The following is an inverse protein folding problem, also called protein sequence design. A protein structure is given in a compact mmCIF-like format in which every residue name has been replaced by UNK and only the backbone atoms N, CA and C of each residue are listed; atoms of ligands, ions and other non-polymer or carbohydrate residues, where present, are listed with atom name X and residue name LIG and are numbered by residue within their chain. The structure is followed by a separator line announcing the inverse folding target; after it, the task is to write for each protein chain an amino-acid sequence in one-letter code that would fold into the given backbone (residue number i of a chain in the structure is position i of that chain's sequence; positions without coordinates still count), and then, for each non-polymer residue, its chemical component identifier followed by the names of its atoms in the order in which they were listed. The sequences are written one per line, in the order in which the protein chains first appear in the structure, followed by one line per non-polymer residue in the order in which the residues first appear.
data_IF_654172344731
#
_entry.id   IF_654172344731
#
_cell.length_a   1.000
_cell.length_b   1.000
_cell.length_c   1.000
_cell.angle_alpha   90.00
_cell.angle_beta   90.00
_cell.angle_gamma   90.00
#
_symmetry.space_group_name_H-M   'P 1'
#
loop_
_entity.id
_entity.type
_entity.pdbx_description
1 polymer ?
#
# COMPACT_ATOMS: atom_id res chain seq x y z
N UNK A 1 -40.99 -9.17 44.29
CA UNK A 1 -38.87 -8.91 45.27
C UNK A 1 -38.30 -9.16 44.82
N UNK A 2 -38.07 -10.34 44.71
CA UNK A 2 -36.67 -11.52 44.08
C UNK A 2 -37.08 -11.43 42.81
N UNK A 3 -38.02 -11.78 42.28
CA UNK A 3 -37.82 -12.20 40.51
C UNK A 3 -37.63 -10.68 39.88
N UNK A 4 -38.04 -9.07 40.45
CA UNK A 4 -37.84 -8.34 39.75
C UNK A 4 -36.42 -8.03 39.81
N UNK A 5 -35.13 -8.27 41.16
CA UNK A 5 -33.92 -7.56 41.60
C UNK A 5 -33.22 -9.02 40.55
N UNK A 6 -33.51 -10.19 40.32
CA UNK A 6 -33.20 -10.91 39.25
C UNK A 6 -33.17 -10.58 38.03
N UNK A 7 -34.39 -9.98 37.65
CA UNK A 7 -34.04 -9.54 35.97
C UNK A 7 -33.22 -8.51 36.29
N UNK A 8 -33.14 -7.47 36.88
CA UNK A 8 -32.30 -6.15 37.38
C UNK A 8 -30.76 -6.94 37.06
N UNK A 9 -30.47 -7.91 37.92
CA UNK A 9 -29.26 -8.40 38.01
C UNK A 9 -28.31 -9.02 36.54
N UNK A 10 -29.80 -10.14 35.76
CA UNK A 10 -29.37 -10.16 34.69
C UNK A 10 -29.03 -8.91 33.32
N UNK A 11 -29.82 -7.68 33.31
CA UNK A 11 -29.74 -7.11 32.55
C UNK A 11 -28.20 -6.02 33.54
N UNK A 12 -28.19 -6.09 34.07
CA UNK A 12 -26.63 -5.40 34.74
C UNK A 12 -25.38 -6.46 34.24
N UNK A 13 -25.78 -7.47 34.12
CA UNK A 13 -24.43 -8.75 33.34
C UNK A 13 -24.57 -8.34 32.28
N UNK A 14 -25.38 -7.94 31.29
CA UNK A 14 -25.68 -8.10 30.39
C UNK A 14 -25.06 -6.85 29.79
N UNK A 15 -25.36 -5.87 30.00
CA UNK A 15 -24.99 -4.32 30.27
C UNK A 15 -23.49 -4.43 30.36
N UNK A 16 -23.05 -4.98 31.71
CA UNK A 16 -21.52 -5.13 31.71
C UNK A 16 -20.76 -5.47 30.27
N UNK A 17 -21.57 -7.25 30.25
CA UNK A 17 -21.00 -7.78 28.98
C UNK A 17 -20.61 -6.40 27.92
N UNK A 18 -21.72 -6.32 27.59
CA UNK A 18 -21.73 -5.32 26.19
C UNK A 18 -20.66 -4.00 26.54
N UNK A 19 -20.19 -3.53 27.65
CA UNK A 19 -19.72 -2.15 27.89
C UNK A 19 -18.28 -2.81 27.90
N UNK A 20 -17.93 -4.14 28.55
CA UNK A 20 -16.42 -4.69 28.65
C UNK A 20 -16.16 -4.73 26.81
N UNK A 21 -16.98 -5.61 26.09
CA UNK A 21 -16.86 -5.76 25.01
C UNK A 21 -16.55 -4.45 23.93
N UNK A 22 -17.35 -3.19 24.00
CA UNK A 22 -17.07 -1.53 23.56
C UNK A 22 -15.95 -1.32 23.92
N UNK A 23 -15.07 -1.73 25.47
CA UNK A 23 -13.82 -1.08 25.28
C UNK A 23 -13.14 -2.03 24.52
N UNK A 24 -13.13 -3.31 24.65
CA UNK A 24 -12.17 -4.03 24.09
C UNK A 24 -11.62 -3.99 22.38
N UNK A 25 -13.20 -3.34 21.78
CA UNK A 25 -13.34 -2.91 20.79
C UNK A 25 -12.62 -1.93 20.43
N UNK A 26 -12.50 -0.66 21.29
CA UNK A 26 -11.52 1.13 20.91
C UNK A 26 -10.17 0.49 21.56
N UNK A 27 -9.64 -0.11 22.32
CA UNK A 27 -8.96 -1.01 22.90
C UNK A 27 -7.89 -1.63 21.72
N UNK A 28 -8.57 -1.91 20.59
CA UNK A 28 -8.22 -2.96 19.25
C UNK A 28 -7.91 -1.42 18.67
N UNK A 29 -9.15 -0.74 18.35
CA UNK A 29 -9.08 0.39 17.62
C UNK A 29 -7.85 1.41 17.42
N UNK A 30 -7.77 1.40 18.80
CA UNK A 30 -6.17 2.66 19.41
C UNK A 30 -5.12 1.74 18.80
N UNK A 31 -4.86 0.16 19.22
CA UNK A 31 -3.81 -0.36 18.68
C UNK A 31 -3.81 -0.36 16.95
N UNK A 32 -4.35 -0.61 16.17
CA UNK A 32 -4.81 -0.96 14.76
C UNK A 32 -3.98 0.94 14.18
N UNK A 33 -4.47 1.86 14.83
CA UNK A 33 -4.39 3.02 15.16
C UNK A 33 -2.90 3.41 14.73
N UNK A 34 -2.54 2.92 16.11
CA UNK A 34 -0.74 2.70 16.19
C UNK A 34 -0.32 2.19 15.67
N UNK A 35 -0.44 0.95 14.78
CA UNK A 35 0.04 0.46 13.83
C UNK A 35 0.06 0.99 12.60
N UNK A 36 -1.12 1.56 12.04
CA UNK A 36 -1.44 2.46 10.33
C UNK A 36 -0.45 3.88 10.74
N UNK A 37 0.15 4.54 12.27
CA UNK A 37 0.93 5.35 12.08
C UNK A 37 1.99 5.01 12.08
N UNK A 38 2.71 3.83 12.49
CA UNK A 38 4.60 2.86 12.23
C UNK A 38 4.25 3.17 10.86
N UNK A 39 3.11 2.23 10.20
CA UNK A 39 3.30 1.84 8.84
C UNK A 39 3.59 3.36 7.76
N UNK A 40 2.84 4.48 7.95
CA UNK A 40 3.25 6.17 8.02
C UNK A 40 4.45 6.59 8.10
N UNK A 41 5.20 6.05 9.42
CA UNK A 41 6.32 6.60 9.43
C UNK A 41 7.48 5.28 9.01
N UNK A 42 7.51 4.75 8.55
CA UNK A 42 7.99 3.79 7.92
C UNK A 42 8.62 2.59 9.18
N UNK A 43 7.94 2.93 10.26
CA UNK A 43 8.28 1.83 10.96
C UNK A 43 8.09 0.84 10.53
N UNK A 44 8.26 0.18 9.55
CA UNK A 44 7.88 -1.37 9.08
C UNK A 44 8.12 -2.63 10.41
N UNK A 45 9.24 -2.69 11.55
CA UNK A 45 9.40 -3.46 11.84
C UNK A 45 8.82 -3.04 13.15
N UNK A 46 8.34 -2.14 13.94
CA UNK A 46 7.11 -1.50 14.87
C UNK A 46 6.08 -2.22 14.65
N UNK A 47 5.52 -2.19 13.33
CA UNK A 47 4.38 -2.21 12.52
C UNK A 47 4.27 -3.58 12.90
N UNK A 48 4.90 -4.70 11.90
CA UNK A 48 4.86 -5.92 12.11
C UNK A 48 4.40 -6.37 13.57
N UNK A 49 5.06 -6.09 14.48
CA UNK A 49 5.21 -6.75 16.15
C UNK A 49 3.39 -6.30 16.21
N UNK A 50 3.49 -5.24 16.16
CA UNK A 50 2.31 -5.01 16.56
C UNK A 50 1.03 -5.48 16.02
N UNK A 51 1.02 -5.50 14.06
CA UNK A 51 -0.11 -6.56 14.11
C UNK A 51 0.01 -8.00 13.89
N UNK A 52 1.03 -8.74 14.95
CA UNK A 52 1.10 -9.67 15.04
C UNK A 52 0.36 -10.13 16.33
N UNK A 53 0.84 -9.48 17.00
CA UNK A 53 -0.11 -9.55 18.29
C UNK A 53 -1.27 -9.36 18.28
N UNK A 54 -1.71 -8.51 17.35
CA UNK A 54 -3.23 -8.21 17.28
C UNK A 54 -4.01 -9.09 16.52
N UNK A 55 -2.92 -9.71 15.53
CA UNK A 55 -3.39 -10.73 14.62
C UNK A 55 -3.69 -12.24 15.78
N UNK A 56 -2.92 -12.60 16.57
CA UNK A 56 -2.37 -13.55 17.73
C UNK A 56 -4.15 -13.49 18.48
N UNK A 57 -4.16 -11.93 19.28
CA UNK A 57 -5.53 -11.66 20.13
C UNK A 57 -6.64 -12.02 19.12
N UNK A 58 -7.10 -12.08 17.69
CA UNK A 58 -8.19 -11.99 17.24
C UNK A 58 -8.43 -13.94 16.91
N UNK A 59 -7.11 -14.91 16.88
CA UNK A 59 -7.37 -16.28 17.04
C UNK A 59 -8.00 -16.60 18.34
N UNK A 60 -8.52 -16.14 19.16
CA UNK A 60 -8.97 -16.55 20.31
C UNK A 60 -11.00 -16.31 19.84
N UNK A 61 -11.00 -15.86 18.55
CA UNK A 61 -12.59 -15.43 18.24
C UNK A 61 -12.68 -15.72 16.95
N UNK A 62 -11.70 -16.73 16.58
CA UNK A 62 -12.35 -17.97 15.08
C UNK A 62 -13.47 -18.35 15.48
N UNK A 63 -14.04 -18.83 16.58
CA UNK A 63 -15.36 -19.85 16.76
C UNK A 63 -16.25 -18.86 16.61
N UNK A 64 -16.30 -17.50 16.44
CA UNK A 64 -16.86 -16.36 15.95
C UNK A 64 -16.91 -15.84 14.72
N UNK A 65 -16.63 -16.36 13.47
CA UNK A 65 -16.34 -16.43 12.32
C UNK A 65 -17.11 -14.64 11.50
N UNK A 66 -18.01 -14.48 11.95
CA UNK A 66 -18.97 -13.16 12.28
C UNK A 66 -18.44 -11.78 13.08
N UNK A 67 -17.59 -11.95 14.02
CA UNK A 67 -17.28 -11.19 14.96
C UNK A 67 -15.88 -10.37 14.67
N UNK A 68 -15.67 -9.57 14.40
CA UNK A 68 -14.47 -8.69 13.89
C UNK A 68 -13.45 -9.06 12.53
N UNK A 69 -14.68 -9.24 11.77
CA UNK A 69 -14.62 -10.01 10.32
C UNK A 69 -13.26 -8.92 9.20
N UNK A 70 -14.64 -7.63 9.46
CA UNK A 70 -13.51 -6.93 8.77
C UNK A 70 -12.00 -6.25 9.59
N UNK A 71 -12.53 -6.57 10.55
CA UNK A 71 -10.64 -6.52 11.43
C UNK A 71 -9.31 -7.43 10.94
N UNK A 72 -9.89 -8.29 11.28
CA UNK A 72 -9.53 -9.48 10.70
C UNK A 72 -8.72 -9.34 8.91
N UNK A 73 -9.86 -9.07 8.06
CA UNK A 73 -9.71 -8.64 6.60
C UNK A 73 -8.31 -7.70 6.69
N UNK A 74 -8.72 -6.39 7.39
CA UNK A 74 -7.74 -5.38 7.51
C UNK A 74 -6.33 -5.99 7.67
N UNK A 75 -6.57 -6.66 9.14
CA UNK A 75 -5.11 -7.12 9.52
C UNK A 75 -3.90 -8.03 8.64
N UNK A 76 -4.92 -8.76 7.92
CA UNK A 76 -4.42 -9.87 6.86
C UNK A 76 -4.30 -8.78 6.03
N UNK A 77 -4.39 -8.15 5.39
CA UNK A 77 -4.30 -6.64 4.35
C UNK A 77 -2.74 -5.91 4.43
N UNK A 78 -2.83 -5.22 6.04
CA UNK A 78 -1.74 -4.47 6.62
C UNK A 78 -0.86 -5.24 6.39
N UNK A 79 -0.95 -6.54 7.06
CA UNK A 79 0.29 -7.51 7.04
C UNK A 79 1.23 -7.80 5.92
N UNK A 80 0.39 -8.09 5.10
CA UNK A 80 0.60 -8.66 3.57
C UNK A 80 1.34 -7.25 2.56
N UNK A 81 0.71 -6.07 3.14
CA UNK A 81 0.85 -4.43 2.30
C UNK A 81 2.61 -4.71 3.32
N UNK A 82 3.14 -5.09 5.00
CA UNK A 82 4.47 -4.49 5.64
C UNK A 82 5.25 -5.55 4.97
N UNK A 83 4.93 -6.77 4.13
CA UNK A 83 5.53 -7.72 3.70
C UNK A 83 6.18 -7.40 1.94
N UNK A 84 5.13 -6.46 1.01
CA UNK A 84 5.67 -5.72 0.28
C UNK A 84 6.39 -5.09 0.27
N UNK A 85 6.26 -4.01 1.42
CA UNK A 85 7.29 -2.62 1.41
C UNK A 85 8.72 -2.96 2.13
N UNK A 86 8.74 -4.51 2.41
CA UNK A 86 9.87 -5.08 2.76
C UNK A 86 10.53 -5.78 1.46
N UNK A 87 9.59 -5.52 0.60
CA UNK A 87 10.54 -6.15 -0.41
C UNK A 87 10.30 -7.65 -0.35
N UNK A 88 9.71 -8.48 0.37
CA UNK A 88 9.17 -9.93 0.40
C UNK A 88 8.41 -10.17 -0.62
N UNK A 89 8.29 -10.09 -1.61
CA UNK A 89 7.31 -10.12 -2.28
C UNK A 89 7.23 -11.70 -2.75
N UNK A 90 7.97 -12.44 -3.24
CA UNK A 90 7.72 -14.47 -3.26
C UNK A 90 7.68 -14.67 -2.45
N UNK A 91 7.79 -14.35 -0.64
CA UNK A 91 7.31 -14.81 0.31
C UNK A 91 5.76 -15.00 0.41
N UNK A 92 5.38 -13.38 0.33
CA UNK A 92 3.66 -13.32 -0.11
C UNK A 92 2.98 -13.75 -0.79
N UNK A 93 3.60 -13.74 -2.19
CA UNK A 93 2.38 -14.93 -3.22
C UNK A 93 2.55 -16.50 -2.69
N UNK A 94 3.86 -16.72 -2.19
CA UNK A 94 3.86 -18.21 -1.87
C UNK A 94 2.93 -18.33 -0.82
N UNK A 95 2.65 -17.21 0.12
CA UNK A 95 2.03 -17.77 1.13
C UNK A 95 0.26 -17.74 1.04
N UNK A 96 -0.26 -17.17 0.03
CA UNK A 96 -1.32 -16.94 -0.58
C UNK A 96 -2.03 -17.60 -1.65
N UNK A 97 -1.10 -18.47 -2.32
CA UNK A 97 -0.87 -18.88 -3.79
C UNK A 97 -1.16 -20.70 -4.02
N UNK A 98 -0.93 -20.88 -2.80
CA UNK A 98 -0.30 -22.72 -2.52
C UNK A 98 -2.04 -23.44 -2.03
N UNK A 99 -2.50 -24.35 -2.12
CA UNK A 99 -3.70 -25.50 -2.16
C UNK A 99 -4.34 -24.84 -1.04
N UNK A 100 -3.13 -24.86 0.52
CA UNK A 100 -3.31 -25.15 1.85
C UNK A 100 -3.57 -22.96 2.10
N UNK A 101 -3.40 -22.30 1.29
CA UNK A 101 -3.38 -20.72 1.84
C UNK A 101 -4.58 -20.30 2.23
N UNK A 102 -4.25 -19.22 3.14
CA UNK A 102 -6.06 -18.74 3.58
C UNK A 102 -6.30 -18.26 2.38
N UNK A 103 -7.83 -17.91 2.36
CA UNK A 103 -8.72 -17.40 1.10
C UNK A 103 -8.89 -15.98 0.97
N UNK A 104 -7.78 -15.18 0.27
CA UNK A 104 -8.64 -14.15 -0.33
C UNK A 104 -9.63 -13.16 -0.92
N UNK A 105 -10.42 -14.29 -0.93
CA UNK A 105 -11.66 -14.27 -2.27
C UNK A 105 -12.75 -13.41 -1.68
N UNK A 106 -13.05 -12.71 -0.29
CA UNK A 106 -13.90 -12.08 0.17
C UNK A 106 -12.87 -10.25 0.60
N UNK A 107 -11.70 -10.33 0.28
CA UNK A 107 -10.89 -9.68 0.75
C UNK A 107 -9.99 -8.84 -0.84
N UNK A 108 -10.57 -7.95 -1.60
CA UNK A 108 -10.36 -7.23 -2.81
C UNK A 108 -8.64 -6.85 -2.10
N UNK A 109 -8.46 -6.22 -1.43
CA UNK A 109 -7.33 -4.87 -0.72
C UNK A 109 -6.49 -6.27 -0.98
N UNK A 110 -6.58 -7.46 0.20
CA UNK A 110 -5.45 -8.44 -0.18
C UNK A 110 -5.54 -8.92 -1.51
N UNK A 111 -6.45 -9.43 -2.23
CA UNK A 111 -6.13 -9.95 -3.42
C UNK A 111 -4.84 -8.43 -4.30
N UNK A 112 -5.31 -7.35 -4.04
CA UNK A 112 -4.47 -6.19 -4.61
C UNK A 112 -3.20 -6.07 -4.37
N UNK A 113 -2.82 -6.08 -2.84
CA UNK A 113 -1.78 -6.57 -2.55
C UNK A 113 -0.86 -7.63 -3.35
N UNK A 114 -1.52 -8.59 -2.91
CA UNK A 114 -0.78 -9.80 -3.86
C UNK A 114 -0.35 -9.93 -5.17
N UNK A 115 -1.28 -9.31 -5.60
CA UNK A 115 -1.52 -8.67 -7.13
C UNK A 115 -0.04 -8.48 -7.99
N UNK A 116 -0.07 -6.72 -6.70
CA UNK A 116 1.23 -5.99 -6.63
C UNK A 116 2.66 -6.76 -6.45
N UNK A 117 2.54 -7.65 -5.48
CA UNK A 117 3.90 -8.72 -4.99
C UNK A 117 3.97 -9.57 -6.24
N UNK A 118 2.77 -10.35 -6.84
CA UNK A 118 3.00 -11.21 -8.12
C UNK A 118 4.08 -10.62 -8.87
N UNK A 119 3.38 -9.21 -9.84
CA UNK A 119 4.29 -8.80 -10.75
C UNK A 119 5.74 -8.46 -10.09
N UNK A 120 5.76 -7.78 -9.08
CA UNK A 120 7.13 -7.21 -8.14
C UNK A 120 8.51 -8.85 -7.96
N UNK A 121 7.73 -9.78 -8.24
CA UNK A 121 8.36 -11.24 -7.76
C UNK A 121 8.52 -11.46 -9.24
N UNK A 122 7.85 -11.25 -10.43
CA UNK A 122 8.50 -11.77 -12.04
C UNK A 122 9.05 -10.72 -12.56
N UNK A 123 9.26 -9.88 -11.83
CA UNK A 123 10.74 -8.57 -12.90
C UNK A 123 11.78 -9.18 -12.21
N UNK A 124 12.46 -9.04 -13.47
CA UNK A 124 13.42 -9.69 -13.61
C UNK A 124 14.91 -8.66 -14.13
N UNK A 125 16.09 -7.94 -13.67
CA UNK A 125 16.55 -7.18 -13.57
C UNK A 125 17.40 -8.12 -15.70
N UNK A 126 17.25 -6.87 -16.53
CA UNK A 126 18.00 -7.62 -17.64
C UNK A 126 17.09 -8.23 -18.50
N UNK A 127 15.60 -8.56 -17.69
CA UNK A 127 15.20 -9.23 -19.27
C UNK A 127 14.92 -9.15 -20.12
N UNK A 128 15.13 -9.64 -21.30
CA UNK A 128 14.53 -9.80 -22.64
C UNK A 128 13.02 -9.54 -23.40
N UNK A 129 12.83 -8.89 -24.16
CA UNK A 129 11.55 -8.34 -24.62
C UNK A 129 10.62 -9.76 -24.48
N UNK A 130 10.56 -10.72 -24.92
CA UNK A 130 9.50 -11.48 -24.64
C UNK A 130 9.28 -12.47 -23.36
N UNK A 131 10.50 -12.11 -22.34
CA UNK A 131 9.89 -12.42 -20.73
C UNK A 131 9.46 -11.16 -20.15
N UNK A 132 10.06 -10.06 -20.51
CA UNK A 132 9.29 -8.76 -20.50
C UNK A 132 7.74 -8.48 -20.60
N UNK A 133 7.40 -9.03 -21.95
CA UNK A 133 6.35 -9.16 -22.49
C UNK A 133 5.70 -9.98 -22.04
N UNK A 134 5.99 -11.36 -21.71
CA UNK A 134 4.98 -12.75 -20.64
C UNK A 134 4.51 -12.02 -19.22
N UNK A 135 5.60 -11.63 -18.45
CA UNK A 135 5.35 -10.92 -17.27
C UNK A 135 4.07 -9.74 -17.27
N UNK A 136 3.88 -9.05 -18.01
CA UNK A 136 3.68 -7.68 -18.13
C UNK A 136 1.92 -8.62 -19.19
N UNK A 137 1.81 -8.99 -19.47
CA UNK A 137 1.04 -10.21 -20.00
C UNK A 137 0.12 -11.02 -18.96
N UNK A 138 0.96 -11.48 -18.31
CA UNK A 138 0.48 -12.26 -17.05
C UNK A 138 0.05 -10.91 -15.76
N UNK A 139 0.54 -10.19 -15.44
CA UNK A 139 -0.20 -9.27 -14.84
C UNK A 139 -1.41 -8.23 -15.19
N UNK A 140 -1.48 -8.07 -17.00
CA UNK A 140 -2.87 -7.27 -17.45
C UNK A 140 -3.63 -8.71 -16.70
N UNK A 141 -3.61 -10.01 -16.89
CA UNK A 141 -4.36 -11.07 -16.52
C UNK A 141 -4.90 -10.95 -15.00
N UNK A 142 -4.15 -10.91 -14.24
CA UNK A 142 -4.25 -10.87 -12.62
C UNK A 142 -5.00 -8.89 -12.27
N UNK A 143 -4.91 -7.98 -12.92
CA UNK A 143 -5.69 -6.65 -12.36
C UNK A 143 -6.55 -6.92 -13.32
N UNK A 144 -7.09 -7.30 -14.51
CA UNK A 144 -8.49 -7.82 -14.99
C UNK A 144 -9.52 -8.71 -14.31
N UNK A 145 -8.51 -9.68 -13.55
CA UNK A 145 -9.63 -10.58 -12.78
C UNK A 145 -10.07 -10.18 -11.79
N UNK A 146 -9.30 -9.12 -10.80
CA UNK A 146 -9.90 -7.85 -9.67
C UNK A 146 -10.57 -7.05 -10.47
N UNK A 147 -10.41 -6.31 -11.60
CA UNK A 147 -11.75 -5.56 -12.33
C UNK A 147 -13.03 -6.52 -12.17
N UNK A 148 -12.85 -7.55 -12.81
CA UNK A 148 -14.01 -8.70 -12.93
C UNK A 148 -14.84 -8.93 -11.46
N UNK A 149 -13.94 -8.83 -10.69
CA UNK A 149 -14.65 -8.39 -9.01
C UNK A 149 -15.23 -7.44 -8.79
N UNK A 150 -14.75 -6.22 -8.98
CA UNK A 150 -14.96 -4.97 -8.71
C UNK A 150 -14.53 -3.65 -9.95
N UNK A 151 -15.45 -3.58 -10.62
CA UNK A 151 -15.29 -2.71 -11.85
C UNK A 151 -14.83 -1.50 -11.02
N UNK A 152 -14.96 -0.72 -9.41
CA UNK A 152 -14.54 0.47 -9.64
C UNK A 152 -13.48 0.74 -8.36
N UNK A 153 -12.60 -0.48 -8.05
CA UNK A 153 -11.27 -0.50 -7.96
C UNK A 153 -10.22 0.08 -8.27
N UNK A 154 -10.33 1.67 -7.95
CA UNK A 154 -9.57 2.42 -8.72
C UNK A 154 -8.10 2.13 -9.15
N UNK A 155 -7.28 1.31 -8.15
CA UNK A 155 -5.50 1.62 -7.76
C UNK A 155 -5.63 0.20 -9.03
N UNK A 156 -6.28 -0.87 -9.21
CA UNK A 156 -6.21 -1.88 -9.30
C UNK A 156 -6.43 -1.26 -11.51
N UNK A 157 -7.32 -0.75 -11.51
CA UNK A 157 -7.87 -0.04 -12.78
C UNK A 157 -6.78 0.93 -13.56
N UNK A 158 -6.21 1.51 -12.30
CA UNK A 158 -4.59 2.57 -12.65
C UNK A 158 -3.57 1.56 -13.47
N UNK A 159 -3.26 0.32 -12.21
CA UNK A 159 -2.43 -0.48 -12.84
C UNK A 159 -2.28 -1.69 -13.83
N UNK A 160 -3.71 -1.72 -14.20
CA UNK A 160 -4.13 -2.28 -15.60
C UNK A 160 -4.04 -1.05 -16.74
N UNK A 161 -4.45 -0.13 -16.80
CA UNK A 161 -4.31 0.81 -17.91
C UNK A 161 -2.15 0.67 -18.07
N UNK A 162 -2.06 0.83 -16.51
CA UNK A 162 -0.41 1.10 -16.53
C UNK A 162 0.12 -0.25 -17.78
N UNK A 163 -0.50 -1.19 -16.85
CA UNK A 163 0.57 -2.27 -18.08
C UNK A 163 -0.13 -2.71 -19.66
N UNK A 164 -0.85 -2.07 -20.13
CA UNK A 164 -1.44 -2.43 -21.00
C UNK A 164 -0.69 -1.57 -22.17
N UNK A 165 -0.58 -0.08 -21.62
CA UNK A 165 0.19 0.98 -21.91
C UNK A 165 1.69 0.70 -21.98
N UNK A 166 2.74 0.06 -20.88
CA UNK A 166 3.84 -0.64 -21.33
C UNK A 166 3.94 -1.36 -22.14
N UNK A 167 2.83 -2.50 -21.97
CA UNK A 167 2.82 -3.73 -23.08
C UNK A 167 3.17 -2.91 -24.64
N UNK A 168 2.33 -2.20 -24.82
CA UNK A 168 2.07 -1.43 -25.74
C UNK A 168 3.48 -1.12 -26.63
N UNK A 169 4.19 0.13 -25.79
CA UNK A 169 5.27 0.34 -25.99
C UNK A 169 6.56 -0.39 -26.14
N UNK A 170 6.31 -1.48 -25.38
CA UNK A 170 7.64 -2.71 -25.38
C UNK A 170 7.22 -3.34 -26.96
N UNK A 171 6.16 -4.02 -27.64
CA UNK A 171 5.86 -4.28 -28.66
C UNK A 171 6.01 -3.61 -29.26
N UNK A 172 5.78 -2.14 -29.56
CA UNK A 172 6.20 -0.90 -30.48
C UNK A 172 7.68 -1.07 -31.33
N UNK A 173 8.30 -1.43 -29.98
CA UNK A 173 10.08 -1.29 -30.17
C UNK A 173 10.75 -0.55 -28.93
N UNK A 174 10.11 0.01 -28.32
CA UNK A 174 10.55 0.95 -26.92
C UNK A 174 11.63 0.00 -26.08
N UNK A 175 12.25 0.29 -25.68
CA UNK A 175 13.87 -0.41 -24.45
C UNK A 175 12.46 -0.90 -23.20
N UNK A 176 12.93 -2.04 -23.34
CA UNK A 176 12.46 -2.35 -21.95
C UNK A 176 12.65 -1.56 -20.38
N UNK A 177 12.11 -1.06 -19.72
CA UNK A 177 12.27 -0.46 -19.02
C UNK A 177 13.12 -1.27 -17.54
N UNK A 178 14.27 -0.86 -17.25
CA UNK A 178 15.53 -1.09 -16.30
C UNK A 178 14.21 -1.43 -14.76
N UNK A 179 13.66 -2.88 -14.59
CA UNK A 179 12.92 -3.08 -13.54
C UNK A 179 14.12 -3.32 -12.19
N UNK A 180 14.73 -1.63 -11.85
CA UNK A 180 15.11 -1.60 -10.64
C UNK A 180 14.16 -1.93 -9.33
N UNK A 181 14.15 -2.65 -8.21
CA UNK A 181 13.28 -2.20 -6.77
C UNK A 181 14.37 0.03 -6.69
N UNK A 182 13.00 -0.23 -6.74
CA UNK A 182 12.73 1.81 -5.64
C UNK A 182 13.74 1.32 -4.83
N UNK A 183 15.01 2.80 -4.68
CA UNK A 183 15.78 2.57 -3.24
C UNK A 183 14.26 2.62 -2.48
N UNK A 184 14.70 2.07 -1.43
CA UNK A 184 14.00 2.93 -0.32
C UNK A 184 14.25 4.08 -0.31
N UNK A 185 14.02 5.58 0.22
CA UNK A 185 14.45 6.88 0.07
C UNK A 185 15.52 6.34 1.51
N UNK A 186 16.44 7.23 1.90
CA UNK A 186 17.15 6.68 2.61
C UNK A 186 16.83 6.88 4.00
N UNK A 187 17.77 6.66 5.07
CA UNK A 187 17.57 6.65 6.63
C UNK A 187 17.24 8.60 7.05
N UNK A 188 16.27 9.07 8.14
CA UNK A 188 16.30 10.26 8.38
C UNK A 188 17.65 10.63 8.91
N UNK A 189 17.80 11.74 7.90
CA UNK A 189 19.17 12.75 8.43
C UNK A 189 20.18 11.78 7.00
N UNK A 190 20.43 10.70 6.29
CA UNK A 190 21.12 10.03 4.95
C UNK A 190 21.15 11.38 3.83
N UNK A 191 22.56 11.80 3.45
CA UNK A 191 22.43 12.34 2.58
C UNK A 191 22.13 11.88 1.55
N UNK A 192 21.46 12.53 -0.13
CA UNK A 192 21.29 11.72 -1.11
C UNK A 192 22.62 11.02 -1.23
N UNK A 193 22.30 9.93 -1.75
CA UNK A 193 23.48 9.47 -2.82
C UNK A 193 23.88 10.50 -4.26
N UNK A 194 25.28 11.20 -4.09
CA UNK A 194 25.41 11.93 -5.17
C UNK A 194 25.72 11.27 -6.61
N UNK A 195 23.84 11.33 -7.02
CA UNK A 195 23.55 11.13 -8.41
C UNK A 195 24.22 12.78 -8.77
N UNK A 196 24.65 12.46 -10.06
CA UNK A 196 24.76 13.73 -10.70
C UNK A 196 23.24 14.33 -11.11
N UNK A 197 23.11 15.56 -10.64
CA UNK A 197 21.58 16.19 -10.69
C UNK A 197 21.89 16.45 -12.34
N UNK A 198 21.78 15.70 -13.22
CA UNK A 198 20.94 16.24 -14.57
C UNK A 198 19.75 17.18 -14.27
N UNK A 199 19.98 18.68 -14.71
CA UNK A 199 19.47 19.87 -14.04
C UNK A 199 17.74 19.35 -13.99
N UNK A 200 17.43 19.49 -12.59
CA UNK A 200 15.84 18.95 -12.30
C UNK A 200 14.93 20.59 -13.18
N UNK A 201 14.35 20.14 -13.65
CA UNK A 201 13.41 21.19 -14.55
C UNK A 201 12.02 21.34 -13.73
N UNK A 202 12.35 22.51 -12.48
CA UNK A 202 11.25 22.80 -12.08
C UNK A 202 10.40 23.33 -12.99
N UNK A 203 9.26 22.86 -13.34
CA UNK A 203 8.14 23.21 -13.92
C UNK A 203 7.41 24.15 -12.92
N UNK A 204 7.63 25.89 -12.79
CA UNK A 204 6.75 26.43 -12.41
C UNK A 204 5.51 26.79 -13.10
N UNK A 205 4.54 26.77 -12.67
CA UNK A 205 2.87 27.18 -13.32
C UNK A 205 3.18 29.08 -13.16
N UNK A 206 3.44 29.43 -14.53
CA UNK A 206 3.41 30.76 -14.73
C UNK A 206 1.81 31.20 -14.30
N UNK A 207 1.62 32.14 -13.73
CA UNK A 207 0.05 32.93 -14.00
C UNK A 207 0.23 33.62 -15.21
N UNK A 208 -0.76 33.39 -15.87
CA UNK A 208 -0.81 34.27 -17.59
C UNK A 208 -1.64 35.39 -17.25
N UNK A 209 -1.06 36.53 -16.17
CA UNK A 209 -1.73 37.46 -15.76
C UNK A 209 -0.97 38.52 -15.97
N UNK A 210 0.84 38.19 -16.00
CA UNK A 210 1.94 39.28 -16.33
C UNK A 210 2.49 39.39 -17.65
N UNK A 211 1.84 40.32 -18.47
CA UNK A 211 2.50 40.50 -19.52
C UNK A 211 4.44 40.70 -19.71
N UNK A 212 5.08 40.22 -20.16
CA UNK A 212 6.74 40.24 -20.15
C UNK A 212 6.65 41.43 -20.54
N UNK A 213 6.50 42.46 -21.48
CA UNK A 213 7.12 43.64 -22.02
C UNK A 213 6.79 44.56 -21.00
N UNK A 214 5.63 44.40 -19.90
CA UNK A 214 6.07 45.43 -18.96
C UNK A 214 6.59 45.56 -17.70
N UNK A 215 7.67 45.02 -17.42
CA UNK A 215 8.54 44.87 -16.41
C UNK A 215 9.95 45.17 -16.83
N UNK A 216 10.53 45.87 -16.37
CA UNK A 216 12.19 46.28 -16.00
C UNK A 216 12.37 45.80 -14.68
N UNK A 217 12.28 44.61 -14.34
CA UNK A 217 12.76 43.61 -13.25
C UNK A 217 14.00 43.09 -14.00
N UNK A 218 15.47 43.04 -13.82
CA UNK A 218 16.83 42.65 -14.19
C UNK A 218 16.37 41.04 -13.85
N UNK A 219 15.47 40.58 -12.61
CA UNK A 219 15.65 39.44 -12.17
C UNK A 219 14.90 38.45 -13.16
N UNK A 220 14.17 39.32 -14.45
CA UNK A 220 13.43 38.28 -15.47
C UNK A 220 14.02 38.15 -16.59
N UNK A 221 15.02 37.18 -16.78
CA UNK A 221 15.73 36.96 -18.34
C UNK A 221 16.93 36.04 -17.74
N UNK A 222 16.94 34.89 -18.35
CA UNK A 222 17.84 34.10 -18.62
C UNK A 222 18.71 33.56 -17.75
N UNK A 223 18.60 32.62 -15.99
CA UNK A 223 19.31 32.02 -15.49
C UNK A 223 20.73 32.48 -15.18
N UNK A 224 20.55 33.89 -14.61
CA UNK A 224 22.42 34.19 -13.98
C UNK A 224 22.21 33.05 -12.84
N UNK A 225 23.48 32.47 -12.51
CA UNK A 225 24.22 31.66 -11.72
C UNK A 225 23.95 32.11 -9.97
N UNK A 226 23.51 31.68 -9.24
CA UNK A 226 23.30 32.24 -7.68
C UNK A 226 24.45 32.25 -7.46
N UNK A 227 25.51 32.95 -6.77
CA UNK A 227 27.00 33.02 -6.05
C UNK A 227 26.32 32.99 -4.87
N UNK A 228 26.48 31.81 -4.26
CA UNK A 228 26.65 31.70 -3.15
C UNK A 228 27.98 32.54 -2.31
N UNK A 229 27.19 33.46 -1.09
CA UNK A 229 28.33 34.00 -0.12
C UNK A 229 28.77 32.90 0.42
N UNK A 230 30.42 33.05 0.82
CA UNK A 230 30.55 32.29 2.21
C UNK A 230 30.24 32.44 3.71
#
# INVERSE_FOLDING_TARGET
MIATALRYLIVATLLSGAAAGLFAAGQLDRRLAEADRAIATLDLTGAERTYAEIADSLTLTEWLPWVLRGTRESVATRRAALQYWRGNYATLVDAYTRPDSPSMANNIDLQFVVANADYRSAQQPGANRELALGTIDHAIGVYRRLLEGNDAYRDAAFNYELMVRLRTQIASGDEVPNFQRPTIPGNPGEAPPEEDMEDVQIYVPRDSVIDPDDTEDPTIGEGAPIRRRG
#
